data_IF_076345580711
#
_entry.id   IF_076345580711
#
_cell.length_a   1.000
_cell.length_b   1.000
_cell.length_c   1.000
_cell.angle_alpha   90.00
_cell.angle_beta   90.00
_cell.angle_gamma   90.00
#
_symmetry.space_group_name_H-M   'P 1'
#
loop_
_entity.id
_entity.type
_entity.pdbx_description
1 polymer ?
#
# COMPACT_ATOMS: atom_id res chain seq x y z
N UNK A 1 -23.16 11.16 15.12
CA UNK A 1 -22.41 10.45 15.56
C UNK A 1 -22.12 9.13 14.89
N UNK A 2 -20.77 8.85 14.58
CA UNK A 2 -20.34 8.11 13.07
C UNK A 2 -20.27 6.89 13.60
N UNK A 3 -21.30 5.62 13.63
CA UNK A 3 -21.37 4.31 13.51
C UNK A 3 -20.52 3.30 12.14
N UNK A 4 -19.72 2.70 12.56
CA UNK A 4 -19.38 1.68 11.54
C UNK A 4 -20.81 0.66 11.37
N UNK A 5 -20.51 -0.26 10.31
CA UNK A 5 -21.69 -1.23 9.75
C UNK A 5 -22.17 -2.53 11.04
N UNK A 6 -21.33 -2.23 12.07
CA UNK A 6 -21.08 -3.81 12.76
C UNK A 6 -21.33 -2.96 14.41
N UNK A 7 -22.53 -3.87 15.34
CA UNK A 7 -22.48 -3.24 16.37
C UNK A 7 -21.48 -3.97 17.10
N UNK A 8 -20.47 -2.82 17.07
CA UNK A 8 -19.25 -2.83 18.37
C UNK A 8 -19.30 -3.43 19.45
N UNK A 9 -20.21 -3.42 20.39
CA UNK A 9 -20.22 -4.24 21.64
C UNK A 9 -20.42 -5.63 21.36
N UNK A 10 -20.82 -5.69 20.72
CA UNK A 10 -21.72 -7.49 20.71
C UNK A 10 -20.39 -8.16 20.17
N UNK A 11 -19.85 -6.98 18.97
CA UNK A 11 -18.63 -8.04 18.40
C UNK A 11 -17.28 -7.96 18.97
N UNK A 12 -17.27 -7.32 19.47
CA UNK A 12 -15.68 -7.21 20.76
C UNK A 12 -16.17 -8.66 21.62
N UNK A 13 -16.99 -8.54 22.13
CA UNK A 13 -16.86 -10.28 22.75
C UNK A 13 -16.89 -11.11 22.56
N UNK A 14 -16.85 -11.37 21.05
CA UNK A 14 -16.59 -12.71 20.27
C UNK A 14 -15.01 -12.32 19.11
N UNK A 15 -14.98 -11.40 19.10
CA UNK A 15 -13.74 -11.10 17.35
C UNK A 15 -12.32 -11.24 18.51
N UNK A 16 -11.74 -11.92 18.09
CA UNK A 16 -9.89 -11.99 18.78
C UNK A 16 -9.58 -10.21 17.98
N UNK A 17 -9.92 -9.65 16.96
CA UNK A 17 -9.21 -8.34 16.57
C UNK A 17 -10.42 -7.81 16.31
N UNK A 18 -10.43 -6.43 16.73
CA UNK A 18 -11.82 -5.38 16.04
C UNK A 18 -11.17 -4.21 15.98
N UNK A 19 -11.28 -3.57 14.49
CA UNK A 19 -10.86 -2.33 14.18
C UNK A 19 -12.49 -1.23 14.59
N UNK A 20 -11.66 -0.39 15.04
CA UNK A 20 -13.14 0.50 16.07
C UNK A 20 -12.99 1.80 14.60
N UNK A 21 -14.31 1.68 15.21
CA UNK A 21 -15.07 3.38 14.00
C UNK A 21 -15.06 4.42 14.76
N UNK A 22 -15.10 5.73 14.75
CA UNK A 22 -13.77 6.03 13.54
C UNK A 22 -12.48 5.74 14.35
N UNK A 23 -11.69 5.68 12.84
CA UNK A 23 -9.92 5.49 13.24
C UNK A 23 -9.78 3.93 12.89
N UNK A 24 -10.35 3.55 12.62
CA UNK A 24 -10.04 1.56 11.71
C UNK A 24 -9.92 1.54 10.35
N UNK A 25 -10.53 1.33 9.33
CA UNK A 25 -9.59 1.06 7.83
C UNK A 25 -9.73 3.02 7.15
N UNK A 26 -10.70 3.68 8.30
CA UNK A 26 -10.99 5.26 7.02
C UNK A 26 -9.33 5.39 6.43
N UNK A 27 -8.16 5.22 7.88
CA UNK A 27 -6.93 5.95 7.54
C UNK A 27 -6.48 5.23 6.94
N UNK A 28 -6.42 3.96 6.96
CA UNK A 28 -5.40 2.94 6.08
C UNK A 28 -6.38 2.94 4.32
N UNK A 29 -6.97 3.28 4.33
CA UNK A 29 -7.52 3.09 2.80
C UNK A 29 -6.51 4.95 2.53
N UNK A 30 -6.23 6.08 3.13
CA UNK A 30 -5.11 6.81 2.25
C UNK A 30 -3.90 6.66 2.73
N UNK A 31 -3.41 5.69 3.34
CA UNK A 31 -2.02 4.97 3.74
C UNK A 31 -1.78 4.14 2.22
N UNK A 32 -2.58 3.11 2.05
CA UNK A 32 -2.61 2.21 0.94
C UNK A 32 -3.01 3.10 -0.46
N UNK A 33 -3.53 4.05 -0.51
CA UNK A 33 -3.68 4.83 -1.69
C UNK A 33 -1.89 5.32 -1.97
N UNK A 34 -1.41 6.09 -0.79
CA UNK A 34 -0.30 6.73 -1.13
C UNK A 34 0.86 5.56 -1.17
N UNK A 35 1.09 4.38 -0.27
CA UNK A 35 1.87 3.19 -0.90
C UNK A 35 1.97 2.86 -2.02
N UNK A 36 0.70 2.45 -2.88
CA UNK A 36 0.49 2.39 -4.13
C UNK A 36 1.41 3.56 -5.02
N UNK A 37 0.75 4.59 -4.87
CA UNK A 37 1.20 5.80 -5.49
C UNK A 37 3.33 5.45 -5.49
N UNK A 38 3.65 5.18 -3.99
CA UNK A 38 5.22 5.06 -4.03
C UNK A 38 5.66 4.24 -5.00
N UNK A 39 4.89 2.98 -4.64
CA UNK A 39 5.11 1.79 -5.58
C UNK A 39 5.23 1.66 -7.22
N UNK A 40 4.30 2.55 -7.30
CA UNK A 40 3.84 2.90 -8.98
C UNK A 40 5.57 3.45 -9.32
N UNK A 41 5.73 4.47 -8.71
CA UNK A 41 6.97 5.58 -8.58
C UNK A 41 8.05 4.83 -9.05
N UNK A 42 8.62 3.82 -7.72
CA UNK A 42 9.41 3.20 -7.76
C UNK A 42 9.24 1.90 -8.88
N UNK A 43 8.61 1.66 -9.52
CA UNK A 43 8.55 0.70 -10.55
C UNK A 43 8.61 1.52 -11.93
N UNK A 44 8.41 2.50 -12.06
CA UNK A 44 8.35 3.32 -13.09
C UNK A 44 10.21 3.70 -13.43
N UNK A 45 10.98 3.97 -11.89
CA UNK A 45 12.00 4.46 -12.04
C UNK A 45 12.64 3.10 -12.41
N UNK A 46 12.76 2.15 -11.52
CA UNK A 46 13.44 0.48 -11.52
C UNK A 46 13.45 0.66 -12.84
N UNK A 47 12.22 0.39 -13.63
CA UNK A 47 12.00 -0.12 -14.58
C UNK A 47 12.42 0.94 -16.27
N UNK A 48 13.46 2.15 -15.42
CA UNK A 48 14.37 2.83 -16.35
C UNK A 48 15.99 2.07 -15.87
N UNK A 49 16.09 1.02 -15.18
CA UNK A 49 17.17 1.07 -15.12
C UNK A 49 17.85 -0.15 -15.86
N UNK A 50 17.24 -1.49 -16.60
CA UNK A 50 17.41 -2.40 -17.55
C UNK A 50 17.83 -1.79 -18.93
N UNK A 51 17.48 -0.50 -19.44
CA UNK A 51 17.35 0.15 -20.73
C UNK A 51 19.00 0.49 -20.55
N UNK A 52 19.85 0.79 -19.85
CA UNK A 52 21.21 1.47 -19.64
C UNK A 52 22.15 0.99 -19.52
N UNK A 53 22.10 -0.41 -19.42
CA UNK A 53 23.05 -1.51 -19.43
C UNK A 53 23.67 -2.35 -20.11
N UNK A 54 23.20 -2.16 -21.22
CA UNK A 54 22.92 -3.32 -22.56
C UNK A 54 23.58 -3.20 -23.84
N UNK A 55 24.17 -1.96 -23.48
CA UNK A 55 25.35 -1.21 -24.64
C UNK A 55 26.86 -0.54 -24.57
N UNK A 56 27.52 -1.36 -23.60
CA UNK A 56 28.70 -0.75 -23.89
C UNK A 56 30.15 -1.74 -23.73
N UNK A 57 29.93 -3.22 -24.00
CA UNK A 57 30.44 -4.18 -24.09
C UNK A 57 30.51 -4.73 -25.69
N UNK A 58 31.32 -3.84 -26.84
CA UNK A 58 31.19 -4.62 -27.91
C UNK A 58 32.54 -3.94 -28.60
N UNK A 59 32.93 -3.23 -28.16
CA UNK A 59 34.29 -2.72 -28.30
C UNK A 59 35.02 -2.05 -27.37
N UNK A 60 36.51 -3.20 -27.17
CA UNK A 60 37.62 -3.79 -27.36
C UNK A 60 37.84 -5.25 -27.39
N UNK A 61 37.94 -5.85 -28.61
CA UNK A 61 38.60 -6.30 -29.08
C UNK A 61 38.64 -7.60 -30.06
#
# INVERSE_FOLDING_TARGET
>A
KLRGDVEFAIAKERAAFITPVPGGVGPMTVAMLLANTVTAAERIMSGQRSAVSGQQDKKIS
#
